data_IF_276036130813
#
_entry.id   IF_276036130813
#
_cell.length_a   1.000
_cell.length_b   1.000
_cell.length_c   1.000
_cell.angle_alpha   90.00
_cell.angle_beta   90.00
_cell.angle_gamma   90.00
#
_symmetry.space_group_name_H-M   'P 1'
#
loop_
_entity.id
_entity.type
_entity.pdbx_description
1 polymer ?
#
# COMPACT_ATOMS: atom_id res chain seq x y z
N UNK A 1 53.47 29.29 -40.34
CA UNK A 1 52.85 28.11 -39.58
C UNK A 1 52.17 29.01 -38.64
N UNK A 2 50.65 29.52 -38.99
CA UNK A 2 49.99 30.23 -37.79
C UNK A 2 49.29 29.76 -36.88
N UNK A 3 49.57 29.82 -35.46
CA UNK A 3 48.57 28.78 -35.15
C UNK A 3 47.24 29.20 -34.48
N UNK A 4 46.29 28.92 -34.56
CA UNK A 4 44.84 28.81 -34.31
C UNK A 4 44.33 28.58 -32.80
N UNK A 5 44.79 29.94 -32.25
CA UNK A 5 43.98 30.12 -30.87
C UNK A 5 42.37 29.30 -30.78
N UNK A 6 42.50 28.86 -30.29
CA UNK A 6 40.69 28.26 -29.69
C UNK A 6 39.77 29.46 -29.28
N UNK A 7 38.92 29.97 -29.77
CA UNK A 7 37.84 30.93 -29.44
C UNK A 7 37.25 30.63 -27.87
N UNK A 8 36.87 31.41 -27.37
CA UNK A 8 36.48 31.94 -25.83
C UNK A 8 35.10 30.93 -25.76
N UNK A 9 34.82 29.92 -24.87
CA UNK A 9 33.39 29.18 -24.77
C UNK A 9 32.65 30.00 -23.87
N UNK A 10 31.60 30.34 -24.47
CA UNK A 10 30.54 31.24 -24.19
C UNK A 10 30.29 30.35 -23.36
N UNK A 11 29.46 31.75 -22.10
CA UNK A 11 28.76 30.78 -20.66
C UNK A 11 27.66 30.11 -20.87
N UNK A 12 27.72 29.12 -20.42
CA UNK A 12 27.39 28.02 -20.49
C UNK A 12 25.87 28.40 -19.80
N UNK A 13 24.82 28.59 -20.42
CA UNK A 13 23.36 28.73 -19.84
C UNK A 13 23.16 28.15 -18.62
N UNK A 14 22.85 28.84 -17.49
CA UNK A 14 22.44 28.18 -16.01
C UNK A 14 21.70 27.08 -16.32
N UNK A 15 21.99 25.94 -15.78
CA UNK A 15 21.23 25.00 -15.57
C UNK A 15 20.03 24.61 -15.30
N UNK A 16 18.94 24.77 -15.49
CA UNK A 16 17.97 24.94 -14.97
C UNK A 16 17.33 24.51 -13.91
N UNK A 17 17.76 24.76 -12.87
CA UNK A 17 16.98 24.31 -11.62
C UNK A 17 16.44 23.02 -11.69
N UNK A 18 16.52 21.92 -11.35
CA UNK A 18 15.32 20.91 -11.75
C UNK A 18 14.28 21.15 -10.66
N UNK A 19 12.50 20.97 -10.85
CA UNK A 19 12.16 21.13 -10.10
C UNK A 19 11.75 20.15 -8.91
N UNK A 20 11.53 20.76 -7.42
CA UNK A 20 11.89 19.54 -5.91
C UNK A 20 10.30 19.07 -5.61
N UNK A 21 10.22 17.70 -5.78
CA UNK A 21 9.21 17.50 -4.71
C UNK A 21 9.67 16.18 -3.93
N UNK A 22 8.67 16.59 -2.51
CA UNK A 22 9.17 16.07 -1.60
C UNK A 22 7.59 15.23 -1.10
N UNK A 23 7.97 13.83 -0.95
CA UNK A 23 7.00 12.88 -0.68
C UNK A 23 6.64 12.87 0.51
N UNK A 24 5.68 13.03 1.45
CA UNK A 24 5.56 12.56 2.87
C UNK A 24 5.01 11.52 3.36
N UNK A 25 5.77 10.43 4.29
CA UNK A 25 5.46 9.28 4.47
C UNK A 25 5.44 9.63 5.85
N UNK A 26 3.84 9.13 6.70
CA UNK A 26 3.71 9.19 8.46
C UNK A 26 4.63 7.67 9.23
N UNK A 27 5.32 7.02 7.92
CA UNK A 27 5.95 6.07 8.55
C UNK A 27 7.52 6.14 8.32
N UNK A 28 8.09 4.90 8.36
CA UNK A 28 9.48 4.81 8.26
C UNK A 28 9.97 4.66 7.07
N UNK A 29 9.29 4.36 5.60
CA UNK A 29 9.38 4.30 4.30
C UNK A 29 10.66 2.70 3.91
N UNK A 30 10.36 1.81 4.67
CA UNK A 30 10.65 0.43 4.82
C UNK A 30 10.22 0.03 4.79
N UNK A 31 9.80 -1.17 4.15
CA UNK A 31 9.38 -0.54 2.92
C UNK A 31 8.25 0.14 2.32
N UNK A 32 8.16 0.94 1.55
CA UNK A 32 7.14 1.62 0.98
C UNK A 32 6.89 1.55 -0.47
N UNK A 33 6.43 0.53 -0.93
CA UNK A 33 6.40 0.32 -2.23
C UNK A 33 5.60 1.47 -3.30
N UNK A 34 4.57 1.58 -2.74
CA UNK A 34 3.86 2.94 -3.63
C UNK A 34 4.58 4.34 -3.34
N UNK A 35 5.23 5.16 -2.25
CA UNK A 35 5.65 5.99 -2.23
C UNK A 35 6.77 5.75 -2.89
N UNK A 36 7.88 4.27 -3.27
CA UNK A 36 8.85 4.79 -4.14
C UNK A 36 8.63 4.51 -5.38
N UNK A 37 7.77 4.15 -5.71
CA UNK A 37 7.12 4.02 -7.16
C UNK A 37 6.53 5.09 -7.72
N UNK A 38 6.40 5.82 -7.06
CA UNK A 38 5.68 7.38 -7.27
C UNK A 38 7.03 8.19 -7.39
N UNK A 39 7.76 8.27 -6.41
CA UNK A 39 9.09 8.68 -6.84
C UNK A 39 10.36 8.39 -8.09
N UNK A 40 9.92 7.04 -8.22
CA UNK A 40 10.47 6.66 -9.33
C UNK A 40 10.03 7.78 -10.51
N UNK A 41 9.24 7.23 -10.73
CA UNK A 41 8.31 8.39 -11.12
C UNK A 41 8.38 9.80 -11.81
N UNK A 42 8.44 10.25 -11.15
CA UNK A 42 8.55 11.54 -10.80
C UNK A 42 10.43 12.01 -11.26
N UNK A 43 11.10 11.20 -10.35
CA UNK A 43 13.02 11.30 -10.79
C UNK A 43 12.77 11.06 -12.15
N UNK A 44 12.13 10.38 -13.02
CA UNK A 44 11.99 9.81 -14.79
C UNK A 44 11.84 11.15 -15.50
N UNK A 45 10.52 11.60 -14.43
CA UNK A 45 10.04 12.86 -15.27
C UNK A 45 10.71 14.31 -15.37
N UNK A 46 12.09 14.14 -14.42
CA UNK A 46 13.08 14.96 -14.09
C UNK A 46 12.81 15.96 -13.26
N UNK A 47 12.13 15.46 -12.13
CA UNK A 47 12.16 16.04 -10.59
C UNK A 47 13.23 15.56 -9.84
N UNK A 48 13.63 16.43 -8.95
CA UNK A 48 14.39 16.46 -7.77
C UNK A 48 13.75 15.86 -6.51
N UNK A 49 13.68 14.38 -5.77
CA UNK A 49 13.10 13.97 -5.37
C UNK A 49 13.79 13.57 -3.75
N UNK A 50 12.65 13.85 -3.09
CA UNK A 50 13.06 13.79 -1.08
C UNK A 50 11.80 12.78 -1.20
N UNK A 51 11.98 11.58 -0.42
CA UNK A 51 11.03 10.93 0.41
C UNK A 51 11.25 11.38 1.97
N UNK A 52 10.37 12.15 3.06
CA UNK A 52 10.56 12.57 3.79
C UNK A 52 9.39 11.43 4.89
N UNK A 53 10.55 11.37 5.57
CA UNK A 53 9.78 9.85 6.57
C UNK A 53 10.16 10.42 7.67
N UNK A 54 9.28 9.36 8.71
CA UNK A 54 8.89 9.20 10.58
C UNK A 54 10.82 8.50 10.60
N UNK A 55 11.66 9.06 11.51
CA UNK A 55 12.64 8.46 12.10
C UNK A 55 12.10 6.90 12.89
N UNK A 56 12.98 5.79 12.48
CA UNK A 56 12.57 4.26 13.11
C UNK A 56 13.95 4.22 14.06
N UNK A 57 13.72 3.00 15.05
CA UNK A 57 14.78 2.86 15.55
C UNK A 57 15.41 1.86 14.66
N UNK A 58 16.65 1.70 15.37
CA UNK A 58 18.06 1.05 14.28
C UNK A 58 17.84 1.33 12.84
N UNK A 59 17.26 2.41 12.43
CA UNK A 59 17.53 2.64 11.13
C UNK A 59 18.34 4.05 10.66
N UNK A 60 18.68 3.92 9.37
CA UNK A 60 19.52 4.87 9.02
C UNK A 60 18.74 6.57 8.66
N UNK A 61 19.79 7.90 9.48
CA UNK A 61 18.73 9.00 8.80
C UNK A 61 18.47 9.33 7.36
N UNK A 62 19.29 8.98 6.78
CA UNK A 62 19.29 8.95 5.04
C UNK A 62 19.70 7.86 4.62
N UNK A 63 18.80 7.50 3.16
CA UNK A 63 19.05 6.39 2.24
C UNK A 63 18.90 6.82 1.19
N UNK A 64 19.85 6.46 -0.01
CA UNK A 64 19.75 6.34 -1.36
C UNK A 64 19.19 5.10 -1.77
N UNK A 65 18.07 5.58 -2.99
CA UNK A 65 17.08 4.42 -3.85
C UNK A 65 17.66 4.77 -5.15
N UNK A 66 18.41 4.80 -6.04
CA UNK A 66 19.29 5.54 -7.61
C UNK A 66 19.54 7.01 -7.18
N UNK A 67 18.72 7.97 -7.25
CA UNK A 67 18.66 9.30 -7.29
C UNK A 67 17.84 10.10 -6.45
N UNK A 68 17.03 9.13 -5.84
CA UNK A 68 15.76 9.43 -5.16
C UNK A 68 16.48 9.52 -3.30
N UNK A 69 16.64 10.78 -2.75
CA UNK A 69 16.69 10.36 -1.39
C UNK A 69 15.87 10.20 -0.34
N UNK A 70 15.79 9.25 0.76
CA UNK A 70 14.77 9.03 1.46
C UNK A 70 15.61 9.59 2.90
N UNK A 71 15.05 10.49 3.34
CA UNK A 71 15.48 11.04 4.61
C UNK A 71 14.23 11.10 5.69
N UNK A 72 14.88 10.34 6.78
CA UNK A 72 13.92 9.72 7.87
C UNK A 72 14.29 11.35 9.08
N UNK A 73 12.85 11.55 9.40
CA UNK A 73 13.12 13.41 10.53
C UNK A 73 12.77 12.79 11.78
N UNK A 74 13.69 13.19 12.80
CA UNK A 74 13.11 12.33 14.15
C UNK A 74 11.86 13.69 14.55
N UNK A 75 11.10 13.24 15.09
CA UNK A 75 10.12 14.11 16.04
C UNK A 75 10.61 14.76 16.73
N UNK A 76 10.75 15.76 17.37
CA UNK A 76 11.03 16.81 18.28
C UNK A 76 10.00 17.01 19.34
N UNK A 77 10.45 16.80 21.06
CA UNK A 77 9.43 17.11 21.62
C UNK A 77 9.19 16.00 22.74
N UNK A 78 8.36 16.43 24.09
CA UNK A 78 8.71 15.55 25.18
C UNK A 78 7.48 14.00 24.62
N UNK A 79 7.18 14.11 23.59
CA UNK A 79 6.12 12.90 23.51
C UNK A 79 7.15 11.63 22.22
N UNK A 80 7.96 12.08 22.26
CA UNK A 80 9.22 11.23 21.34
C UNK A 80 9.49 9.89 21.70
N UNK A 81 9.26 9.56 23.65
CA UNK A 81 8.81 8.53 24.25
C UNK A 81 8.33 7.09 23.83
N UNK A 82 7.15 8.05 23.05
CA UNK A 82 5.70 7.13 22.77
C UNK A 82 5.62 6.92 21.00
N UNK A 83 6.55 7.11 20.86
CA UNK A 83 6.23 7.29 19.32
C UNK A 83 7.49 5.87 19.28
N UNK A 84 7.09 4.71 18.49
CA UNK A 84 7.80 3.37 18.24
C UNK A 84 7.96 2.35 19.36
N UNK A 85 7.14 2.81 20.46
CA UNK A 85 7.39 1.91 21.78
C UNK A 85 6.73 0.66 21.43
N UNK A 86 7.02 -0.73 21.93
CA UNK A 86 5.88 -2.10 21.61
C UNK A 86 4.51 -1.57 22.59
N UNK A 87 3.74 -2.10 22.29
CA UNK A 87 2.32 -1.97 23.33
C UNK A 87 2.65 -2.18 24.87
N UNK A 88 1.82 -1.78 25.78
CA UNK A 88 2.16 -2.18 26.81
C UNK A 88 1.78 -3.29 27.44
N UNK A 89 2.52 -4.14 28.45
CA UNK A 89 2.52 -5.40 29.08
C UNK A 89 1.38 -5.77 28.33
N UNK A 90 0.61 -6.90 28.33
CA UNK A 90 -0.46 -7.37 28.34
C UNK A 90 -1.29 -7.35 29.19
N UNK A 91 -2.35 -6.90 29.96
CA UNK A 91 -3.31 -7.00 30.99
C UNK A 91 -4.09 -8.70 31.44
N UNK A 92 -3.99 -9.19 32.39
CA UNK A 92 -3.99 -10.47 32.75
C UNK A 92 -5.31 -11.31 31.89
N UNK A 93 -6.13 -9.98 31.83
CA UNK A 93 -7.70 -10.93 31.53
C UNK A 93 -7.94 -10.43 30.20
N UNK A 94 -8.43 -11.24 29.65
CA UNK A 94 -8.99 -10.49 28.19
C UNK A 94 -10.14 -9.42 28.16
N UNK A 95 -10.69 -9.16 29.37
CA UNK A 95 -11.64 -7.69 29.13
C UNK A 95 -11.07 -6.69 29.33
N UNK A 96 -9.62 -6.65 30.54
CA UNK A 96 -8.65 -5.59 30.75
C UNK A 96 -7.75 -5.48 29.31
N UNK A 97 -7.82 -6.76 28.13
CA UNK A 97 -6.84 -6.69 27.04
C UNK A 97 -7.48 -5.84 25.82
N UNK A 98 -8.93 -6.11 25.66
CA UNK A 98 -10.04 -5.33 25.08
C UNK A 98 -10.11 -3.35 25.40
N UNK A 99 -10.22 -3.53 26.84
CA UNK A 99 -10.41 -2.38 27.33
C UNK A 99 -8.90 -1.43 27.12
N UNK A 100 -7.92 -2.25 27.15
CA UNK A 100 -6.98 -1.84 26.84
C UNK A 100 -6.79 -0.92 25.91
N UNK A 101 -6.69 -2.18 25.07
CA UNK A 101 -6.82 -2.00 22.89
C UNK A 101 -7.43 -0.92 22.65
N UNK A 102 -8.56 -0.83 23.14
CA UNK A 102 -9.68 0.55 22.23
C UNK A 102 -9.19 1.57 22.95
N UNK A 103 -8.70 1.90 24.28
CA UNK A 103 -8.07 2.79 25.13
C UNK A 103 -6.94 3.28 24.50
N UNK A 104 -5.86 2.22 23.79
CA UNK A 104 -4.58 2.77 22.93
C UNK A 104 -4.97 3.47 21.51
N UNK A 105 -6.09 2.72 20.89
CA UNK A 105 -6.19 3.14 19.70
C UNK A 105 -6.94 4.28 20.08
N UNK A 106 -8.35 4.74 21.11
CA UNK A 106 -8.73 5.63 21.21
C UNK A 106 -7.72 7.20 21.25
N UNK A 107 -6.86 6.54 22.06
CA UNK A 107 -5.70 7.84 22.98
C UNK A 107 -4.70 8.01 21.31
N UNK A 108 -4.40 7.27 20.55
CA UNK A 108 -3.90 6.75 19.56
C UNK A 108 -4.66 8.45 18.69
N UNK A 109 -5.39 8.37 18.25
CA UNK A 109 -6.80 8.80 17.42
C UNK A 109 -6.79 10.43 17.70
N UNK A 110 -6.69 10.73 19.32
CA UNK A 110 -6.71 11.84 20.44
C UNK A 110 -5.80 12.49 20.01
N UNK A 111 -4.33 11.57 20.33
CA UNK A 111 -3.25 11.99 20.28
C UNK A 111 -2.24 12.79 18.46
N UNK A 112 -3.40 11.97 17.84
CA UNK A 112 -2.51 11.94 16.58
C UNK A 112 -1.72 13.19 16.17
N UNK A 113 -2.77 14.34 16.60
CA UNK A 113 -2.35 15.90 15.65
C UNK A 113 -1.06 16.46 16.63
N UNK A 114 -0.80 15.77 17.90
CA UNK A 114 0.29 16.17 18.57
C UNK A 114 1.34 15.40 17.91
N UNK A 115 1.23 14.18 17.39
CA UNK A 115 2.49 13.31 16.95
C UNK A 115 2.93 14.39 15.47
N UNK A 116 1.85 13.92 14.66
CA UNK A 116 2.24 14.41 13.71
C UNK A 116 2.43 16.43 13.52
N UNK A 117 2.36 17.05 14.88
CA UNK A 117 3.13 18.46 14.84
C UNK A 117 4.32 18.10 14.89
N UNK A 118 5.02 17.23 16.21
CA UNK A 118 6.01 17.09 16.66
C UNK A 118 7.31 16.56 15.29
N UNK A 119 6.63 15.82 14.40
CA UNK A 119 7.33 15.33 13.26
C UNK A 119 7.33 16.60 12.27
N UNK A 120 6.23 17.49 11.88
CA UNK A 120 5.94 19.15 11.36
C UNK A 120 7.25 19.50 11.89
N UNK A 121 7.22 19.97 12.76
CA UNK A 121 8.35 20.80 13.24
C UNK A 121 9.88 20.02 13.02
N UNK A 122 10.02 19.69 12.92
CA UNK A 122 11.60 18.78 12.45
C UNK A 122 11.29 19.19 10.77
N UNK A 123 10.57 18.57 10.34
CA UNK A 123 10.48 19.03 8.69
C UNK A 123 10.77 20.68 8.42
N UNK A 124 9.75 20.93 8.89
CA UNK A 124 10.19 22.80 9.09
C UNK A 124 11.12 23.33 9.22
N UNK A 125 12.32 22.66 9.94
CA UNK A 125 13.09 23.27 10.16
C UNK A 125 14.75 22.35 9.04
N UNK A 126 14.10 21.50 8.72
CA UNK A 126 15.47 20.78 8.09
C UNK A 126 14.92 20.47 6.51
N UNK A 127 13.60 20.31 6.28
CA UNK A 127 13.61 19.95 4.74
C UNK A 127 13.39 21.25 3.94
N UNK A 128 14.53 21.80 2.88
CA UNK A 128 14.47 22.52 2.10
C UNK A 128 13.04 22.72 1.15
N UNK A 129 12.57 24.49 0.85
CA UNK A 129 11.72 23.95 0.15
C UNK A 129 11.76 23.88 -1.48
N UNK A 130 10.25 23.28 -1.60
CA UNK A 130 9.86 22.26 -2.84
C UNK A 130 8.61 22.60 -3.49
N UNK A 131 8.92 22.32 -4.76
CA UNK A 131 7.56 22.60 -5.73
C UNK A 131 6.62 22.18 -5.62
N UNK A 132 6.66 20.51 -5.11
CA UNK A 132 5.63 19.62 -5.22
C UNK A 132 5.49 19.08 -3.86
N UNK A 133 4.79 19.16 -3.06
CA UNK A 133 4.78 17.74 -1.96
C UNK A 133 3.32 17.25 -2.21
N UNK A 134 3.79 15.86 -2.03
CA UNK A 134 2.62 14.76 -2.51
C UNK A 134 2.90 13.84 -0.79
N UNK A 135 1.52 14.31 -0.85
CA UNK A 135 0.76 13.41 0.94
C UNK A 135 0.08 12.45 1.11
N UNK A 136 0.93 11.42 1.54
CA UNK A 136 0.11 10.01 1.38
C UNK A 136 -0.59 10.02 2.61
N UNK A 137 -1.53 9.81 2.59
CA UNK A 137 -2.76 9.63 4.05
C UNK A 137 -3.08 10.91 4.37
N UNK A 138 -4.20 10.62 5.19
CA UNK A 138 -4.51 11.84 5.94
C UNK A 138 -3.58 12.72 6.79
N UNK A 139 -3.02 12.30 7.52
CA UNK A 139 -1.55 12.39 8.79
C UNK A 139 -0.20 13.06 8.47
N UNK A 140 -0.39 13.44 6.66
CA UNK A 140 0.57 14.12 5.82
C UNK A 140 0.33 15.09 5.19
N UNK A 141 -1.07 15.58 4.88
CA UNK A 141 -1.94 16.50 4.24
C UNK A 141 -1.84 17.76 5.19
N UNK A 142 -2.07 17.84 6.18
CA UNK A 142 -1.80 19.52 7.23
C UNK A 142 -0.70 19.75 7.04
N UNK A 143 0.29 18.96 7.11
CA UNK A 143 1.99 19.08 7.26
C UNK A 143 1.90 19.89 5.74
N UNK A 144 2.13 18.70 4.52
CA UNK A 144 2.05 19.11 3.36
C UNK A 144 1.34 20.76 2.89
N UNK A 145 0.15 21.28 3.76
CA UNK A 145 -0.35 22.29 3.45
C UNK A 145 0.37 23.41 3.69
N UNK A 146 1.18 23.45 5.01
CA UNK A 146 1.79 24.29 5.72
C UNK A 146 3.25 24.25 5.49
N UNK A 147 3.68 23.01 5.06
CA UNK A 147 5.23 23.11 4.01
C UNK A 147 5.32 24.04 2.74
N UNK A 148 3.89 23.92 2.02
CA UNK A 148 3.43 24.48 0.70
C UNK A 148 3.58 26.13 0.54
N UNK A 149 2.60 26.76 1.95
CA UNK A 149 2.47 27.92 2.07
C UNK A 149 3.67 28.77 2.34
N UNK A 150 4.99 27.71 3.15
CA UNK A 150 5.91 28.23 3.86
C UNK A 150 6.86 28.35 1.70
N UNK A 151 6.87 27.45 1.32
CA UNK A 151 7.75 27.38 0.50
C UNK A 151 7.03 28.70 -1.27
N UNK A 152 5.48 28.64 -0.63
CA UNK A 152 5.46 30.04 -2.09
C UNK A 152 5.48 31.45 -1.31
N UNK A 153 6.21 31.21 0.04
CA UNK A 153 6.84 32.70 0.30
C UNK A 153 8.11 32.83 -0.33
N UNK A 154 9.19 31.81 -0.32
CA UNK A 154 10.31 31.46 -0.74
C UNK A 154 10.48 31.41 -2.13
N UNK A 155 9.41 31.95 -2.76
CA UNK A 155 9.41 31.67 -4.68
C UNK A 155 9.19 30.30 -5.19
N UNK A 156 9.05 29.50 -4.75
CA UNK A 156 8.63 27.95 -5.06
C UNK A 156 6.80 27.62 -5.50
N UNK A 157 6.58 26.83 -6.08
CA UNK A 157 5.32 26.82 -6.73
C UNK A 157 4.41 26.32 -5.11
N UNK A 158 5.09 25.41 -4.11
CA UNK A 158 4.05 24.75 -3.41
C UNK A 158 2.68 24.12 -3.36
N UNK A 159 2.28 23.35 -4.59
CA UNK A 159 1.97 22.27 -5.07
C UNK A 159 1.32 21.58 -4.19
N UNK A 160 0.30 20.83 -3.77
CA UNK A 160 -0.31 20.15 -3.01
C UNK A 160 -0.74 18.96 -3.32
N UNK A 161 -0.23 17.29 -3.43
CA UNK A 161 -1.32 16.08 -3.89
C UNK A 161 -1.90 15.79 -2.57
N UNK A 162 -2.84 15.29 -2.40
CA UNK A 162 -3.16 14.57 -1.53
C UNK A 162 -3.61 13.46 -2.42
N UNK A 163 -2.38 12.33 -2.07
CA UNK A 163 -2.84 10.81 -1.71
C UNK A 163 -3.66 10.15 -1.02
N UNK A 164 -4.78 9.74 -1.30
CA UNK A 164 -6.28 8.89 -0.71
C UNK A 164 -5.71 7.48 -1.06
N UNK A 165 -5.13 6.56 -0.56
CA UNK A 165 -4.76 5.81 -0.42
C UNK A 165 -5.60 4.29 0.35
N UNK A 166 -6.52 4.65 0.92
CA UNK A 166 -7.34 4.39 1.89
C UNK A 166 -8.19 5.32 2.39
N UNK A 167 -9.44 4.88 2.42
CA UNK A 167 -10.97 5.67 3.39
C UNK A 167 -11.20 5.30 4.34
N UNK A 168 -9.47 5.82 5.17
CA UNK A 168 -8.69 5.92 6.26
C UNK A 168 -10.30 5.78 7.56
N UNK A 169 -10.58 7.18 7.74
CA UNK A 169 -11.66 7.47 8.68
C UNK A 169 -13.15 6.09 8.24
N UNK A 170 -13.13 5.71 7.09
CA UNK A 170 -13.91 4.81 7.11
C UNK A 170 -13.69 3.00 7.44
N UNK A 171 -12.86 3.09 7.82
CA UNK A 171 -12.13 1.86 8.05
C UNK A 171 -12.20 1.20 9.58
N UNK A 172 -12.37 0.04 10.08
CA UNK A 172 -11.98 -0.62 11.36
C UNK A 172 -11.67 0.04 12.20
N UNK A 173 -10.40 0.80 12.05
CA UNK A 173 -9.59 1.47 13.10
C UNK A 173 -10.37 2.57 13.68
N UNK A 174 -11.56 3.12 12.96
CA UNK A 174 -12.41 4.43 13.43
C UNK A 174 -13.98 4.02 13.86
N UNK A 175 -13.91 2.57 14.05
CA UNK A 175 -15.14 1.77 14.25
C UNK A 175 -15.68 2.37 15.72
N UNK A 176 -15.24 1.86 16.52
CA UNK A 176 -14.88 2.38 18.21
C UNK A 176 -15.32 4.19 18.47
N UNK A 177 -14.78 4.63 17.08
CA UNK A 177 -14.51 6.17 17.66
C UNK A 177 -15.91 6.95 17.75
N UNK A 178 -15.85 7.76 18.74
CA UNK A 178 -16.93 8.77 19.30
C UNK A 178 -17.64 8.87 17.85
N UNK A 179 -19.04 9.27 17.57
CA UNK A 179 -19.13 10.25 16.86
C UNK A 179 -18.62 11.42 16.68
N UNK A 180 -19.18 12.42 17.49
CA UNK A 180 -18.83 13.74 17.55
C UNK A 180 -16.94 13.81 17.19
N UNK A 181 -16.78 13.03 17.64
CA UNK A 181 -14.73 12.84 17.11
C UNK A 181 -14.60 12.82 15.66
N UNK A 182 -15.22 11.33 15.49
CA UNK A 182 -15.50 11.12 13.52
C UNK A 182 -15.45 12.46 12.87
N UNK A 183 -16.88 13.03 13.05
CA UNK A 183 -17.36 14.19 12.46
C UNK A 183 -15.88 15.61 12.39
N UNK A 184 -15.69 15.63 13.75
CA UNK A 184 -14.91 16.95 14.12
C UNK A 184 -13.50 16.45 12.97
N UNK A 185 -12.87 14.69 12.43
CA UNK A 185 -12.00 14.33 11.85
C UNK A 185 -11.98 14.82 10.25
N UNK A 186 -13.47 14.07 9.67
CA UNK A 186 -14.41 14.56 8.83
C UNK A 186 -14.11 15.78 8.37
N UNK A 187 -14.68 17.02 9.25
CA UNK A 187 -14.87 18.50 8.75
C UNK A 187 -13.17 18.99 8.77
N UNK A 188 -12.39 18.58 9.71
CA UNK A 188 -10.92 19.12 9.62
C UNK A 188 -10.54 18.16 8.13
N UNK A 189 -10.39 16.95 7.54
CA UNK A 189 -9.88 16.67 6.40
C UNK A 189 -10.53 17.17 4.72
N UNK A 190 -12.06 17.16 4.94
CA UNK A 190 -12.70 18.17 3.95
C UNK A 190 -11.58 19.49 4.10
N UNK A 191 -11.35 20.04 5.08
CA UNK A 191 -11.33 21.46 5.38
C UNK A 191 -9.76 21.52 4.33
N UNK A 192 -9.28 20.61 4.64
CA UNK A 192 -7.43 20.37 4.19
C UNK A 192 -7.65 19.94 2.86
N UNK A 193 -8.55 19.16 2.39
CA UNK A 193 -9.00 18.66 1.04
C UNK A 193 -9.14 20.33 0.26
N UNK A 194 -10.00 20.71 0.78
CA UNK A 194 -10.28 22.47 -0.10
C UNK A 194 -9.37 22.83 -0.50
N UNK A 195 -7.70 22.68 0.20
CA UNK A 195 -6.55 23.46 -0.01
C UNK A 195 -5.26 22.49 -0.65
N UNK A 196 -5.73 21.51 -0.95
CA UNK A 196 -4.91 20.82 -1.87
C UNK A 196 -4.69 21.27 -3.16
N UNK A 197 -3.96 20.88 -3.79
CA UNK A 197 -3.72 21.26 -5.49
C UNK A 197 -4.74 20.33 -6.30
N UNK A 198 -4.29 19.15 -5.78
CA UNK A 198 -4.44 17.79 -6.74
C UNK A 198 -5.77 17.01 -5.46
N UNK A 199 -6.06 15.96 -5.84
CA UNK A 199 -6.64 14.78 -4.99
C UNK A 199 -6.20 13.39 -6.04
N UNK A 200 -5.43 12.53 -5.47
CA UNK A 200 -5.31 10.92 -6.48
C UNK A 200 -5.96 10.25 -5.20
N UNK A 201 -6.37 8.98 -6.05
CA UNK A 201 -6.68 7.69 -4.80
C UNK A 201 -6.21 6.60 -5.77
N UNK A 202 -6.43 5.35 -5.22
CA UNK A 202 -6.05 4.21 -5.69
C UNK A 202 -7.07 2.99 -6.60
N UNK A 203 -8.35 3.77 -7.20
CA UNK A 203 -9.26 3.19 -7.90
C UNK A 203 -10.04 3.78 -8.08
N UNK A 204 -11.16 3.83 -8.79
CA UNK A 204 -12.66 4.38 -9.64
C UNK A 204 -13.52 4.29 -8.16
N UNK A 205 -13.44 3.25 -7.63
CA UNK A 205 -14.89 2.94 -6.64
C UNK A 205 -14.54 4.33 -5.79
N UNK A 206 -13.23 4.28 -5.49
CA UNK A 206 -12.20 4.86 -4.23
C UNK A 206 -12.87 6.25 -4.23
N UNK A 207 -12.69 6.66 -5.66
CA UNK A 207 -12.40 8.01 -6.44
C UNK A 207 -13.64 8.57 -6.28
N UNK A 208 -15.15 7.59 -6.26
CA UNK A 208 -16.94 7.93 -6.39
C UNK A 208 -17.03 8.36 -4.88
N UNK A 209 -16.41 7.25 -4.01
CA UNK A 209 -16.73 7.32 -2.63
C UNK A 209 -16.30 9.05 -2.15
N UNK A 210 -15.28 9.29 -2.73
CA UNK A 210 -14.01 10.46 -2.44
C UNK A 210 -14.84 12.04 -2.59
N UNK A 211 -15.66 11.65 -3.97
CA UNK A 211 -16.44 13.03 -4.95
C UNK A 211 -17.40 12.77 -4.18
N UNK A 212 -18.20 11.90 -4.06
CA UNK A 212 -19.52 12.14 -2.98
C UNK A 212 -19.56 12.92 -1.57
N UNK A 213 -18.11 12.65 -1.14
CA UNK A 213 -17.75 13.27 0.59
C UNK A 213 -16.93 14.68 0.49
N UNK A 214 -16.41 14.86 -0.86
CA UNK A 214 -16.22 15.79 -1.03
C UNK A 214 -16.85 16.81 -2.44
N UNK A 215 -18.02 17.07 -2.83
CA UNK A 215 -18.39 17.41 -4.00
C UNK A 215 -18.20 18.92 -4.19
N UNK A 216 -17.53 19.71 -3.59
CA UNK A 216 -16.77 20.84 -4.12
C UNK A 216 -15.49 20.44 -4.53
N UNK A 217 -15.17 19.36 -4.69
CA UNK A 217 -13.59 19.07 -5.87
C UNK A 217 -14.54 18.28 -6.86
N UNK A 218 -13.18 18.09 -7.72
CA UNK A 218 -13.32 17.64 -8.66
C UNK A 218 -13.21 16.21 -8.38
N UNK A 219 -13.44 14.80 -9.50
CA UNK A 219 -13.32 13.70 -8.95
C UNK A 219 -11.92 13.59 -8.85
N UNK A 220 -11.13 12.66 -8.07
CA UNK A 220 -10.14 12.32 -7.72
C UNK A 220 -8.99 11.33 -8.97
N UNK A 221 -8.12 11.97 -9.67
CA UNK A 221 -7.42 11.08 -10.74
C UNK A 221 -7.12 10.15 -9.70
N UNK A 222 -7.43 8.85 -10.17
CA UNK A 222 -6.96 7.52 -10.19
C UNK A 222 -5.21 7.12 -10.55
N UNK A 223 -5.02 6.66 -9.46
CA UNK A 223 -3.24 5.91 -9.72
C UNK A 223 -3.18 4.77 -9.04
N UNK A 224 -3.42 3.52 -9.87
CA UNK A 224 -3.84 2.81 -9.56
C UNK A 224 -2.53 2.15 -8.48
N UNK A 225 -2.67 1.21 -7.85
CA UNK A 225 -1.76 0.60 -6.75
C UNK A 225 -0.84 -0.58 -7.27
N UNK A 226 -0.61 -1.09 -8.54
CA UNK A 226 -0.39 -2.03 -8.87
C UNK A 226 1.13 -2.32 -9.16
N UNK A 227 1.42 -3.30 -9.95
CA UNK A 227 2.66 -3.60 -9.62
C UNK A 227 3.68 -3.46 -10.74
N UNK A 228 4.57 -2.96 -11.06
CA UNK A 228 5.63 -2.65 -12.36
C UNK A 228 5.32 -4.40 -13.31
N UNK A 229 5.53 -3.67 -14.50
CA UNK A 229 5.16 -4.91 -15.16
C UNK A 229 6.24 -5.91 -14.74
N UNK A 230 6.27 -7.06 -14.64
CA UNK A 230 7.13 -8.27 -14.59
C UNK A 230 6.78 -9.21 -15.49
N UNK A 231 8.21 -10.02 -16.37
CA UNK A 231 7.92 -11.28 -16.74
C UNK A 231 8.50 -12.51 -15.98
N UNK A 232 7.79 -13.66 -15.59
CA UNK A 232 7.59 -14.64 -15.00
C UNK A 232 8.78 -15.20 -16.03
N UNK A 233 9.54 -15.91 -14.63
CA UNK A 233 10.39 -16.98 -15.73
C UNK A 233 9.85 -17.88 -16.60
N UNK A 234 10.57 -18.67 -17.47
CA UNK A 234 9.88 -19.29 -18.30
C UNK A 234 9.83 -20.74 -18.11
N UNK A 235 10.51 -21.20 -16.57
CA UNK A 235 10.08 -22.06 -15.72
C UNK A 235 9.30 -21.62 -14.52
N UNK A 236 8.46 -21.66 -14.14
CA UNK A 236 7.36 -21.72 -12.87
C UNK A 236 8.44 -22.07 -12.18
N UNK A 237 8.73 -21.41 -10.60
CA UNK A 237 9.51 -21.45 -9.71
C UNK A 237 8.69 -22.37 -8.69
N UNK A 238 9.33 -23.20 -7.82
CA UNK A 238 8.99 -23.99 -6.94
C UNK A 238 9.12 -23.95 -5.68
N UNK A 239 9.60 -22.10 -5.28
CA UNK A 239 10.25 -21.99 -4.06
C UNK A 239 9.50 -22.25 -2.49
N UNK A 240 8.05 -22.04 -2.55
CA UNK A 240 7.30 -22.65 -1.68
C UNK A 240 7.39 -24.11 -1.35
N UNK A 241 7.10 -25.22 -2.05
CA UNK A 241 7.53 -26.59 -1.85
C UNK A 241 8.67 -26.78 -1.49
N UNK A 242 9.94 -26.33 -2.13
CA UNK A 242 11.21 -26.24 -1.65
C UNK A 242 11.50 -26.15 -0.19
N UNK A 243 10.99 -24.36 -0.17
CA UNK A 243 10.97 -24.37 1.46
C UNK A 243 10.04 -24.95 2.81
N UNK A 244 9.24 -24.94 2.20
CA UNK A 244 8.29 -25.72 3.12
C UNK A 244 8.24 -27.20 3.67
N UNK A 245 9.16 -27.94 2.61
CA UNK A 245 9.40 -29.13 2.77
C UNK A 245 7.81 -30.01 2.02
N UNK A 246 7.00 -29.59 1.14
CA UNK A 246 5.73 -30.25 0.95
C UNK A 246 5.96 -31.05 -0.62
N UNK A 247 5.21 -31.89 -0.70
CA UNK A 247 5.21 -32.82 -2.02
C UNK A 247 4.95 -31.91 -3.32
N UNK A 248 5.74 -32.19 -4.29
CA UNK A 248 5.50 -32.01 -5.27
C UNK A 248 4.44 -31.90 -6.00
N UNK A 249 3.45 -33.07 -5.57
CA UNK A 249 1.41 -33.19 -5.92
C UNK A 249 0.96 -31.94 -5.13
N UNK A 250 1.10 -31.74 -3.82
CA UNK A 250 0.23 -30.48 -3.28
C UNK A 250 0.31 -29.02 -3.93
N UNK A 251 -0.98 -29.15 -4.10
CA UNK A 251 -1.28 -27.50 -4.37
C UNK A 251 -1.35 -26.88 -3.03
N UNK A 252 -0.96 -25.52 -3.83
CA UNK A 252 -0.19 -24.47 -2.61
C UNK A 252 -1.31 -23.70 -2.74
N UNK A 253 -2.22 -22.91 -1.59
CA UNK A 253 -3.40 -22.01 -1.88
C UNK A 253 -2.18 -21.09 -0.86
N UNK A 254 -2.04 -19.77 -1.46
CA UNK A 254 -0.62 -18.82 -0.41
C UNK A 254 -2.28 -17.91 -0.21
N UNK A 255 -1.48 -16.99 1.00
CA UNK A 255 -2.08 -15.81 1.81
C UNK A 255 -0.37 -15.11 1.93
N UNK A 256 -0.70 -13.78 1.33
CA UNK A 256 0.50 -12.84 1.09
C UNK A 256 0.21 -11.76 2.32
N UNK A 257 1.15 -11.06 2.62
CA UNK A 257 1.15 -10.21 3.59
C UNK A 257 1.30 -10.18 5.13
N UNK A 258 0.67 -9.24 5.73
CA UNK A 258 0.51 -8.96 7.53
C UNK A 258 -0.34 -9.76 7.86
N UNK A 259 -0.06 -11.34 8.63
CA UNK A 259 -0.47 -11.87 8.98
C UNK A 259 -1.41 -11.24 10.75
N UNK A 260 -2.77 -11.52 10.55
CA UNK A 260 -3.73 -10.54 11.49
C UNK A 260 -4.51 -11.85 11.57
N UNK A 261 -5.92 -11.28 12.64
CA UNK A 261 -7.34 -12.21 12.90
C UNK A 261 -8.16 -11.62 12.12
N UNK A 262 -7.77 -10.47 11.22
CA UNK A 262 -9.26 -10.07 10.86
C UNK A 262 -8.64 -9.75 9.23
N UNK A 263 -7.89 -10.60 9.20
CA UNK A 263 -7.46 -11.31 7.56
C UNK A 263 -8.20 -12.90 7.16
N UNK A 264 -9.16 -13.52 8.10
CA UNK A 264 -9.78 -14.86 7.23
C UNK A 264 -9.04 -15.63 7.54
N UNK A 265 -7.63 -15.86 8.07
CA UNK A 265 -6.77 -17.04 8.07
C UNK A 265 -7.24 -18.09 8.96
N UNK A 266 -7.99 -17.97 9.68
CA UNK A 266 -8.47 -19.22 10.30
C UNK A 266 -9.78 -19.52 9.28
N UNK A 267 -10.42 -19.14 8.92
CA UNK A 267 -11.87 -19.88 7.76
C UNK A 267 -11.15 -20.72 6.54
N UNK A 268 -9.67 -19.63 6.26
CA UNK A 268 -8.83 -20.17 4.86
C UNK A 268 -8.03 -21.29 5.31
N UNK A 269 -7.80 -21.65 6.35
CA UNK A 269 -6.86 -23.18 7.31
C UNK A 269 -8.02 -23.91 7.10
N UNK A 270 -9.32 -23.74 7.91
CA UNK A 270 -10.62 -24.57 7.98
C UNK A 270 -10.95 -25.01 6.38
N UNK A 271 -11.15 -24.33 5.69
CA UNK A 271 -11.44 -24.56 4.45
C UNK A 271 -10.00 -25.42 3.21
N UNK A 272 -8.75 -25.28 3.07
CA UNK A 272 -8.13 -26.02 2.86
C UNK A 272 -8.28 -27.27 3.38
N UNK A 273 -8.00 -27.80 4.69
CA UNK A 273 -8.07 -29.09 5.16
C UNK A 273 -9.03 -29.56 4.68
N UNK A 274 -10.30 -29.28 3.64
CA UNK A 274 -11.54 -29.90 2.89
C UNK A 274 -11.27 -30.26 1.37
N UNK A 275 -10.25 -29.97 1.26
CA UNK A 275 -9.19 -29.89 -0.22
C UNK A 275 -7.99 -31.36 0.56
N UNK A 276 -8.33 -32.68 -0.36
CA UNK A 276 -7.48 -33.35 -0.05
C UNK A 276 -5.67 -33.44 -0.28
N UNK A 277 -5.45 -32.50 -1.80
CA UNK A 277 -4.16 -32.38 -2.23
C UNK A 277 -3.66 -30.95 -1.74
N UNK A 278 -4.19 -29.80 -1.12
CA UNK A 278 -3.98 -28.40 -0.67
C UNK A 278 -3.09 -28.17 0.57
N UNK A 279 -2.23 -27.26 -0.01
CA UNK A 279 -2.14 -26.82 1.43
C UNK A 279 -1.70 -25.21 1.53
N UNK A 280 -2.68 -24.80 2.85
CA UNK A 280 -2.75 -23.15 3.35
C UNK A 280 -1.04 -22.97 3.42
N UNK A 281 -0.35 -21.86 2.85
CA UNK A 281 0.74 -21.45 2.82
C UNK A 281 0.84 -19.81 3.40
N UNK A 282 1.24 -19.28 4.40
CA UNK A 282 0.83 -17.95 4.84
C UNK A 282 2.30 -17.19 5.22
N UNK A 283 2.26 -16.57 4.07
CA UNK A 283 3.58 -15.83 3.62
C UNK A 283 3.68 -14.13 4.05
N UNK A 284 4.30 -14.18 5.10
CA UNK A 284 4.22 -12.38 5.82
C UNK A 284 4.68 -12.19 6.89
N UNK A 285 4.81 -10.85 7.43
CA UNK A 285 5.08 -10.50 8.57
C UNK A 285 4.05 -10.87 9.66
N UNK A 286 4.47 -10.79 11.21
CA UNK A 286 3.28 -11.36 11.58
C UNK A 286 2.66 -9.41 12.81
N UNK A 287 1.82 -9.46 12.90
CA UNK A 287 1.32 -8.24 13.34
C UNK A 287 1.26 -8.52 14.87
N UNK A 288 0.67 -9.95 15.50
CA UNK A 288 0.93 -9.95 16.28
C UNK A 288 1.47 -11.50 16.65
N UNK A 289 2.76 -11.71 17.25
CA UNK A 289 4.03 -12.70 17.16
C UNK A 289 2.89 -13.88 18.16
N UNK A 290 2.07 -13.66 19.39
CA UNK A 290 1.75 -14.78 20.52
C UNK A 290 0.01 -15.00 19.51
N UNK A 291 -0.69 -14.37 18.25
CA UNK A 291 -1.33 -14.71 17.85
C UNK A 291 -0.91 -15.92 16.80
N UNK A 292 0.32 -15.26 15.83
CA UNK A 292 0.81 -16.11 14.84
C UNK A 292 1.31 -17.00 15.24
N UNK A 293 1.96 -16.95 16.62
CA UNK A 293 2.60 -18.96 17.18
C UNK A 293 1.31 -19.49 17.53
N UNK A 294 0.25 -19.24 18.20
CA UNK A 294 -0.83 -20.19 17.65
C UNK A 294 -1.75 -20.86 16.37
N UNK A 295 -1.87 -19.75 15.46
CA UNK A 295 -1.76 -20.19 14.36
C UNK A 295 -0.58 -21.13 13.36
N UNK A 296 0.37 -20.47 13.79
CA UNK A 296 2.03 -21.86 13.37
C UNK A 296 1.43 -22.49 14.33
N UNK A 297 1.49 -23.13 15.39
CA UNK A 297 0.74 -24.29 16.42
C UNK A 297 -0.01 -25.17 16.05
N UNK A 298 -0.91 -25.12 14.69
CA UNK A 298 -1.83 -25.79 14.30
C UNK A 298 -1.71 -26.90 13.44
N UNK A 299 0.05 -26.20 12.53
CA UNK A 299 0.24 -27.50 11.22
C UNK A 299 0.78 -28.34 12.54
N UNK A 300 0.79 -28.87 13.46
CA UNK A 300 1.28 -29.84 14.56
C UNK A 300 -0.17 -30.58 15.00
N UNK A 301 -1.49 -29.99 14.89
CA UNK A 301 -2.90 -30.81 14.70
C UNK A 301 -3.20 -31.71 13.64
N UNK A 302 -3.26 -33.06 14.38
CA UNK A 302 -3.68 -33.77 12.85
C UNK A 302 -4.33 -33.79 11.97
N UNK A 303 -4.95 -33.01 12.03
CA UNK A 303 -6.42 -32.24 11.22
C UNK A 303 -5.42 -31.48 9.84
N UNK A 304 -4.66 -30.74 10.55
CA UNK A 304 -3.62 -29.79 9.68
C UNK A 304 -2.57 -29.92 9.14
N UNK A 305 -1.89 -31.39 9.72
CA UNK A 305 -0.84 -31.95 9.75
C UNK A 305 -0.59 -31.85 7.51
N UNK A 306 0.26 -31.37 7.33
CA UNK A 306 0.64 -31.46 5.70
C UNK A 306 0.00 -29.87 5.02
N UNK A 307 -1.28 -29.76 5.86
CA UNK A 307 -2.40 -28.73 5.06
C UNK A 307 -2.14 -27.25 5.24
N UNK A 308 -1.12 -26.60 6.28
CA UNK A 308 -0.83 -25.56 7.46
C UNK A 308 0.05 -25.24 7.60
N UNK A 309 0.76 -24.31 6.55
CA UNK A 309 2.39 -23.73 6.91
C UNK A 309 2.68 -22.03 7.23
N UNK A 310 3.55 -21.61 8.05
CA UNK A 310 3.77 -20.45 8.24
C UNK A 310 5.29 -20.05 8.06
N UNK A 311 5.36 -18.92 6.69
CA UNK A 311 6.50 -18.48 6.22
C UNK A 311 6.88 -16.97 6.59
N UNK A 312 8.69 -16.88 7.30
CA UNK A 312 8.75 -15.52 7.16
C UNK A 312 8.49 -14.92 5.58
N UNK A 313 8.11 -13.51 6.25
CA UNK A 313 8.43 -12.37 5.55
C UNK A 313 9.22 -12.74 4.34
N UNK A 314 9.44 -12.21 2.94
CA UNK A 314 10.63 -12.45 1.87
C UNK A 314 10.71 -10.85 1.78
N UNK A 315 12.32 -10.66 0.75
CA UNK A 315 11.92 -9.62 0.48
C UNK A 315 10.94 -9.02 -1.10
N UNK A 316 10.60 -7.41 -0.68
CA UNK A 316 9.65 -7.31 -1.58
C UNK A 316 9.97 -7.46 -3.10
N UNK A 317 11.27 -7.72 -3.60
CA UNK A 317 11.42 -7.91 -5.18
C UNK A 317 10.87 -9.15 -5.35
N UNK A 318 11.18 -9.90 -4.52
CA UNK A 318 10.88 -11.63 -4.55
C UNK A 318 9.24 -12.28 -4.43
N UNK A 319 8.62 -10.93 -4.02
CA UNK A 319 7.21 -11.56 -3.52
C UNK A 319 6.32 -12.43 -4.70
N UNK A 320 6.65 -11.44 -6.28
CA UNK A 320 6.01 -12.34 -7.19
C UNK A 320 6.37 -13.30 -7.93
N UNK A 321 7.66 -14.10 -7.94
CA UNK A 321 8.75 -15.06 -7.63
C UNK A 321 8.10 -16.19 -6.62
N UNK A 322 7.86 -15.65 -5.47
CA UNK A 322 7.13 -16.80 -4.48
C UNK A 322 5.62 -16.70 -4.61
N UNK A 323 4.68 -15.50 -5.38
CA UNK A 323 3.28 -15.75 -5.85
C UNK A 323 3.57 -16.80 -6.59
N UNK A 324 3.85 -16.89 -7.94
CA UNK A 324 4.30 -17.81 -9.58
C UNK A 324 4.50 -19.08 -8.61
N UNK A 325 5.25 -19.42 -7.60
CA UNK A 325 5.09 -20.66 -7.17
C UNK A 325 3.94 -21.19 -6.77
N UNK A 326 2.58 -20.35 -6.14
CA UNK A 326 1.60 -20.97 -5.70
C UNK A 326 0.28 -20.86 -6.65
N UNK A 327 -0.61 -22.21 -6.51
CA UNK A 327 -1.45 -22.90 -7.48
C UNK A 327 -2.86 -21.62 -7.37
N UNK A 328 -3.42 -21.08 -6.07
CA UNK A 328 -4.18 -20.17 -5.93
C UNK A 328 -3.57 -19.31 -5.08
N UNK A 329 -3.56 -17.83 -4.82
CA UNK A 329 -3.29 -16.81 -3.42
C UNK A 329 -4.85 -17.06 -3.16
N UNK A 330 -5.10 -16.55 -1.64
CA UNK A 330 -6.30 -16.44 -1.27
C UNK A 330 -6.57 -15.14 -0.23
N UNK A 331 -7.46 -14.24 -0.36
CA UNK A 331 -8.05 -13.06 -0.10
C UNK A 331 -9.07 -13.19 0.87
N UNK A 332 -9.40 -13.73 1.83
CA UNK A 332 -10.83 -13.92 2.56
C UNK A 332 -10.36 -13.40 3.49
N UNK A 333 -10.81 -11.83 3.37
CA UNK A 333 -10.61 -11.09 4.34
C UNK A 333 -12.61 -10.72 4.45
N UNK A 334 -13.20 -10.54 5.59
CA UNK A 334 -14.60 -10.32 5.65
C UNK A 334 -14.29 -8.36 5.55
N UNK A 335 -15.20 -8.18 4.82
CA UNK A 335 -15.24 -6.74 4.23
C UNK A 335 -15.93 -5.99 5.19
N UNK A 336 -15.83 -5.76 6.40
CA UNK A 336 -16.91 -4.80 7.87
C UNK A 336 -16.35 -3.19 7.75
N UNK A 337 -16.16 -2.71 6.76
CA UNK A 337 -15.99 -1.54 6.59
C UNK A 337 -15.69 -1.05 5.43
N UNK A 338 -16.51 -0.08 4.71
CA UNK A 338 -16.21 0.90 3.55
C UNK A 338 -14.76 0.68 3.46
N UNK A 339 -13.39 0.93 3.53
CA UNK A 339 -12.20 1.06 3.67
C UNK A 339 -11.72 -0.73 2.92
N UNK A 340 -12.42 -1.65 3.28
CA UNK A 340 -11.60 -3.41 3.49
C UNK A 340 -12.76 -3.25 2.04
N UNK A 341 -14.26 -2.96 1.83
CA UNK A 341 -15.10 -3.08 0.59
C UNK A 341 -14.55 -2.47 -0.74
N UNK A 342 -13.84 -1.12 -0.41
CA UNK A 342 -13.30 -0.79 -1.49
C UNK A 342 -11.40 -0.37 -1.95
N UNK A 343 -10.79 -1.43 -1.20
CA UNK A 343 -9.62 -1.78 -1.51
C UNK A 343 -9.09 -2.86 -2.24
N UNK A 344 -8.11 -2.28 -2.82
CA UNK A 344 -7.30 -3.36 -4.10
C UNK A 344 -5.66 -3.17 -3.66
N UNK A 345 -5.31 -4.04 -2.19
CA UNK A 345 -3.99 -4.45 -1.33
C UNK A 345 -3.30 -5.14 -2.70
N UNK A 346 -2.11 -4.92 -2.49
CA UNK A 346 -0.59 -5.44 -3.48
C UNK A 346 -0.67 -6.65 -3.53
N UNK A 347 -1.33 -7.44 -2.66
CA UNK A 347 -1.14 -8.93 -2.41
C UNK A 347 -1.88 -9.36 -3.97
N UNK A 348 -3.45 -8.94 -4.11
CA UNK A 348 -4.53 -8.79 -5.47
C UNK A 348 -3.19 -8.66 -6.43
N UNK A 349 -2.38 -7.50 -6.79
CA UNK A 349 -1.56 -6.95 -7.63
C UNK A 349 -0.85 -8.30 -8.16
N UNK A 350 -0.08 -8.01 -7.19
CA UNK A 350 1.13 -9.19 -6.71
C UNK A 350 0.83 -10.49 -7.43
N UNK A 351 -0.58 -11.11 -7.19
CA UNK A 351 -0.89 -12.50 -7.16
C UNK A 351 -1.19 -12.60 -8.63
N UNK A 352 -1.80 -11.41 -9.81
CA UNK A 352 -2.07 -11.68 -10.63
C UNK A 352 -0.63 -11.15 -11.55
N UNK A 353 -0.27 -10.21 -11.07
CA UNK A 353 1.09 -10.23 -11.79
C UNK A 353 2.26 -11.88 -12.13
N UNK A 354 2.08 -12.35 -11.20
CA UNK A 354 2.56 -13.65 -10.92
C UNK A 354 1.51 -14.51 -12.05
N UNK A 355 1.06 -14.54 -12.24
CA UNK A 355 0.14 -15.17 -12.67
C UNK A 355 -1.11 -16.39 -12.12
N UNK A 356 -0.88 -15.97 -10.69
CA UNK A 356 -1.69 -17.04 -9.74
C UNK A 356 -3.35 -16.56 -9.46
N UNK A 357 -4.26 -17.15 -10.00
CA UNK A 357 -5.68 -17.28 -9.68
C UNK A 357 -5.92 -16.89 -8.41
N UNK A 358 -7.01 -16.28 -8.35
CA UNK A 358 -7.54 -15.51 -6.81
C UNK A 358 -8.93 -16.20 -6.56
N UNK A 359 -8.59 -16.16 -5.00
CA UNK A 359 -10.24 -16.59 -4.39
C UNK A 359 -10.32 -15.81 -3.15
N UNK A 360 -11.26 -14.94 -3.83
CA UNK A 360 -11.27 -13.58 -2.63
C UNK A 360 -12.83 -13.71 -1.87
N UNK A 361 -12.77 -12.96 -1.20
CA UNK A 361 -14.30 -12.68 -0.69
C UNK A 361 -15.16 -11.92 -1.24
N UNK A 362 -16.38 -12.28 -0.91
CA UNK A 362 -17.41 -11.70 -1.83
C UNK A 362 -17.86 -10.04 -1.67
N UNK A 363 -17.80 -9.51 -0.30
CA UNK A 363 -17.78 -8.07 0.05
C UNK A 363 -17.06 -7.22 -0.33
N UNK A 364 -15.46 -8.03 -1.34
CA UNK A 364 -14.35 -6.96 -2.01
C UNK A 364 -14.99 -6.57 -3.17
N UNK A 365 -15.86 -5.01 -3.14
CA UNK A 365 -16.22 -5.47 -4.23
C UNK A 365 -15.65 -5.03 -5.20
N UNK A 366 -14.69 -3.72 -5.36
CA UNK A 366 -13.88 -3.76 -6.59
C UNK A 366 -12.96 -5.03 -6.97
N UNK A 367 -12.24 -5.94 -6.20
CA UNK A 367 -11.51 -7.12 -6.05
C UNK A 367 -12.64 -8.03 -7.15
N UNK A 368 -13.70 -7.95 -6.89
CA UNK A 368 -15.09 -9.08 -7.01
C UNK A 368 -14.89 -8.78 -8.68
N UNK A 369 -15.20 -7.57 -8.93
CA UNK A 369 -15.36 -6.74 -10.60
C UNK A 369 -14.70 -7.00 -11.41
N UNK A 370 -13.58 -6.87 -10.93
CA UNK A 370 -12.00 -7.23 -11.49
C UNK A 370 -12.34 -8.71 -12.37
N UNK A 371 -12.38 -9.50 -10.75
CA UNK A 371 -12.08 -11.01 -10.76
C UNK A 371 -13.31 -11.97 -11.75
N UNK A 372 -14.30 -11.17 -11.80
CA UNK A 372 -15.66 -12.03 -12.48
C UNK A 372 -15.43 -11.26 -13.47
N UNK A 373 -15.06 -9.98 -14.23
CA UNK A 373 -14.88 -9.52 -15.59
C UNK A 373 -14.51 -9.94 -16.55
N UNK A 374 -12.89 -10.17 -15.65
CA UNK A 374 -11.63 -10.81 -16.21
C UNK A 374 -11.49 -12.36 -16.22
N UNK A 375 -12.60 -13.21 -15.48
CA UNK A 375 -12.39 -15.09 -15.00
C UNK A 375 -11.10 -14.86 -14.16
N UNK A 376 -10.09 -14.28 -13.58
CA UNK A 376 -8.96 -14.60 -12.69
C UNK A 376 -9.15 -15.30 -11.79
N UNK A 377 -10.07 -15.86 -11.38
CA UNK A 377 -10.39 -17.03 -10.19
C UNK A 377 -11.95 -16.98 -9.74
N UNK A 378 -11.78 -16.78 -8.37
CA UNK A 378 -13.05 -17.43 -7.52
C UNK A 378 -13.85 -16.67 -6.88
N UNK A 379 -15.13 -16.51 -6.28
CA UNK A 379 -15.49 -15.38 -5.18
C UNK A 379 -16.08 -16.46 -4.10
N UNK A 380 -16.18 -15.97 -3.02
CA UNK A 380 -16.69 -16.99 -1.63
C UNK A 380 -17.58 -16.02 -0.38
N UNK A 381 -18.14 -16.59 0.50
CA UNK A 381 -18.07 -15.92 1.72
C UNK A 381 -17.23 -16.42 2.43
N UNK A 382 -16.03 -14.69 3.06
CA UNK A 382 -14.60 -14.92 3.63
C UNK A 382 -15.11 -15.66 5.17
N UNK A 383 -16.82 -15.77 5.74
CA UNK A 383 -16.76 -16.57 7.10
C UNK A 383 -17.24 -17.86 6.47
N UNK A 384 -17.58 -18.62 5.74
CA UNK A 384 -17.89 -19.49 5.45
C UNK A 384 -16.74 -20.48 5.02
N UNK A 385 -16.18 -21.21 6.32
CA UNK A 385 -15.10 -22.48 5.11
C UNK A 385 -15.57 -23.82 4.44
N UNK A 386 -16.75 -23.83 4.22
CA UNK A 386 -17.48 -24.88 2.94
C UNK A 386 -17.12 -23.76 1.80
N UNK A 387 -17.84 -22.81 1.64
CA UNK A 387 -17.99 -21.90 0.46
C UNK A 387 -16.93 -21.22 0.38
N UNK A 388 -15.15 -21.17 1.04
CA UNK A 388 -14.23 -21.20 0.51
C UNK A 388 -13.54 -22.47 -0.12
N UNK A 389 -13.48 -23.29 0.46
CA UNK A 389 -13.14 -24.50 -0.19
C UNK A 389 -13.72 -24.98 -1.27
N UNK A 390 -15.31 -24.91 -1.82
CA UNK A 390 -16.01 -25.02 -2.91
C UNK A 390 -15.22 -23.75 -4.14
N UNK A 391 -15.07 -22.39 -3.59
CA UNK A 391 -14.07 -21.55 -4.33
C UNK A 391 -12.87 -21.54 -4.86
N UNK A 392 -11.91 -22.85 -4.05
CA UNK A 392 -10.82 -23.55 -3.85
C UNK A 392 -11.03 -24.52 -5.39
N UNK A 393 -11.53 -25.41 -5.34
CA UNK A 393 -11.96 -26.21 -6.02
C UNK A 393 -12.01 -25.73 -7.17
N UNK A 394 -13.10 -24.79 -7.59
CA UNK A 394 -13.73 -24.03 -8.69
C UNK A 394 -12.16 -23.95 -9.09
N UNK A 395 -11.42 -23.32 -8.52
CA UNK A 395 -10.12 -22.78 -9.32
C UNK A 395 -8.78 -23.98 -9.28
N UNK A 396 -9.16 -25.14 -8.44
CA UNK A 396 -7.53 -25.56 -8.53
C UNK A 396 -8.01 -27.32 -9.22
N UNK A 397 -9.68 -27.88 -9.16
CA UNK A 397 -9.86 -29.03 -9.82
C UNK A 397 -9.95 -28.81 -11.01
N UNK A 398 -9.88 -27.26 -12.04
CA UNK A 398 -10.07 -27.40 -13.40
C UNK A 398 -9.37 -28.72 -14.22
N UNK A 399 -9.56 -28.76 -15.35
CA UNK A 399 -8.78 -29.42 -16.52
C UNK A 399 -7.73 -28.41 -16.73
N UNK A 400 -6.31 -29.13 -16.98
CA UNK A 400 -5.72 -28.47 -16.77
C UNK A 400 -4.90 -27.62 -17.54
N UNK A 401 -5.84 -27.74 -19.03
CA UNK A 401 -6.02 -26.42 -20.24
C UNK A 401 -6.89 -25.13 -19.61
N UNK A 402 -7.87 -25.60 -18.84
CA UNK A 402 -8.80 -24.02 -18.22
C UNK A 402 -7.71 -23.35 -17.36
N UNK A 403 -7.45 -24.44 -16.41
CA UNK A 403 -6.54 -23.65 -15.94
C UNK A 403 -4.97 -23.13 -16.48
N UNK A 404 -4.24 -23.36 -16.75
CA UNK A 404 -3.00 -22.56 -17.73
C UNK A 404 -3.86 -21.22 -18.45
N UNK A 405 -5.02 -21.20 -19.10
CA UNK A 405 -5.85 -20.12 -20.04
C UNK A 405 -6.37 -19.21 -18.89
N UNK A 406 -6.74 -19.83 -17.20
CA UNK A 406 -6.79 -18.51 -16.27
C UNK A 406 -5.49 -17.44 -15.68
N UNK A 407 -4.36 -18.77 -15.51
CA UNK A 407 -2.97 -18.44 -15.32
C UNK A 407 -2.79 -16.92 -16.08
N UNK A 408 -2.80 -17.19 -17.69
CA UNK A 408 -2.42 -16.48 -18.29
C UNK A 408 -3.32 -15.26 -18.68
N UNK A 409 -4.75 -15.30 -18.55
CA UNK A 409 -5.50 -14.45 -18.15
C UNK A 409 -4.96 -12.97 -17.38
N UNK A 410 -4.56 -14.07 -15.92
CA UNK A 410 -4.20 -13.32 -14.72
C UNK A 410 -2.50 -12.11 -15.63
N UNK A 411 -1.58 -12.78 -16.24
CA UNK A 411 -0.72 -12.62 -16.35
C UNK A 411 -0.91 -11.09 -17.76
N UNK A 412 -1.55 -11.45 -18.24
CA UNK A 412 -2.02 -10.90 -19.47
C UNK A 412 -2.94 -9.48 -19.11
N UNK A 413 -3.71 -9.37 -18.03
CA UNK A 413 -4.21 -8.25 -17.25
C UNK A 413 -3.42 -7.25 -16.59
N UNK A 414 -2.50 -8.31 -15.96
CA UNK A 414 -1.27 -7.35 -15.36
C UNK A 414 -0.67 -6.61 -16.16
N UNK A 415 -0.42 -7.37 -17.33
CA UNK A 415 0.59 -6.97 -18.29
C UNK A 415 0.46 -5.37 -19.13
N UNK A 416 -0.90 -5.97 -19.43
CA UNK A 416 -1.50 -4.68 -20.40
C UNK A 416 -2.60 -3.91 -20.09
N UNK A 417 -3.19 -4.26 -18.75
CA UNK A 417 -3.55 -2.93 -18.67
C UNK A 417 -3.63 -3.09 -16.21
N UNK A 418 -3.06 -3.69 -15.86
CA UNK A 418 -3.03 -3.17 -14.10
C UNK A 418 -1.47 -3.43 -14.23
N UNK A 419 -0.88 -2.87 -14.71
CA UNK A 419 0.66 -2.17 -13.96
C UNK A 419 0.93 -1.13 -14.01
N UNK A 420 1.87 -0.42 -13.30
CA UNK A 420 2.41 0.63 -13.14
C UNK A 420 2.41 1.75 -13.78
N UNK A 421 3.16 1.12 -14.71
CA UNK A 421 3.39 2.10 -16.13
C UNK A 421 2.43 2.95 -17.22
N UNK A 422 1.48 1.79 -16.96
CA UNK A 422 0.15 2.38 -17.71
C UNK A 422 -0.54 3.31 -16.58
N UNK A 423 -0.89 2.73 -15.38
CA UNK A 423 -1.34 3.63 -14.54
C UNK A 423 -0.85 5.21 -13.61
N UNK A 424 0.83 5.17 -13.84
CA UNK A 424 1.31 6.73 -13.19
C UNK A 424 1.28 7.56 -14.94
N UNK A 425 0.36 7.07 -16.17
CA UNK A 425 0.41 8.21 -16.81
C UNK A 425 -0.43 9.46 -16.62
N UNK A 426 -1.54 9.38 -16.04
CA UNK A 426 -2.23 10.14 -15.30
C UNK A 426 -2.33 10.96 -14.81
N UNK A 427 -1.33 10.28 -13.67
CA UNK A 427 -0.21 10.68 -12.46
C UNK A 427 0.61 11.89 -12.86
N UNK A 428 1.46 11.63 -13.70
CA UNK A 428 2.10 12.42 -14.57
C UNK A 428 1.51 13.52 -15.37
N UNK A 429 0.68 13.07 -16.31
CA UNK A 429 -0.14 14.06 -16.56
C UNK A 429 -0.63 15.53 -16.14
N UNK A 430 -1.53 14.93 -14.60
CA UNK A 430 -1.72 15.70 -13.77
C UNK A 430 -1.01 16.86 -12.82
N UNK A 431 0.52 16.37 -12.66
CA UNK A 431 1.90 16.65 -12.21
C UNK A 431 2.11 17.67 -13.32
N UNK A 432 2.54 17.39 -14.59
CA UNK A 432 2.80 18.69 -15.56
C UNK A 432 2.05 19.45 -15.66
N UNK A 433 0.51 19.75 -15.72
CA UNK A 433 -0.40 20.43 -15.94
C UNK A 433 -0.63 21.17 -14.84
N UNK A 434 -0.49 20.63 -13.51
CA UNK A 434 0.04 21.77 -12.40
C UNK A 434 1.36 22.19 -12.31
N UNK A 435 2.71 21.71 -12.71
CA UNK A 435 3.81 22.32 -12.79
C UNK A 435 3.75 23.52 -13.97
N UNK A 436 2.91 23.47 -15.25
CA UNK A 436 2.95 24.52 -15.94
C UNK A 436 2.16 25.70 -15.56
N UNK A 437 3.60 26.53 -16.22
CA UNK A 437 3.09 28.15 -15.62
C UNK A 437 1.41 28.27 -16.19
N UNK A 438 0.82 28.45 -15.37
CA UNK A 438 -0.80 28.74 -15.82
C UNK A 438 -0.31 30.34 -17.07
N UNK A 439 -1.32 29.41 -18.49
CA UNK A 439 -2.07 30.99 -18.79
C UNK A 439 -2.46 31.90 -18.31
N UNK A 440 -2.25 32.83 -17.46
CA UNK A 440 -2.77 33.41 -16.71
C UNK A 440 -4.42 34.16 -16.61
N UNK A 441 -5.40 33.47 -15.80
CA UNK A 441 -6.24 34.19 -16.06
C UNK A 441 -6.62 35.30 -16.38
N UNK A 442 -6.16 36.14 -17.38
CA UNK A 442 -7.18 37.24 -17.93
C UNK A 442 -7.96 37.12 -18.36
N UNK A 443 -9.14 37.52 -16.59
CA UNK A 443 -10.25 38.20 -17.08
C UNK A 443 -10.70 38.77 -15.19
#
# INVERSE_FOLDING_TARGET
>A
MSEFAPAPSGPTAPRALRPRAVLLVANTAAPYSRGLRVARSLADAGWDVEIAAVAGAGMPREELDGTIRIRRYVPSGPLRRWIGQPPPPTPPTKLLQVLALNADKALKVVLWPIHVRAWWRALRRELPAADLYHAFGILTLPVALDLARSARRTGRRGLVVYDVIDAILDSNNYTNVPRPILARYRRMEAAWVRRATAVVTVNDALADHCHTRWPFRERPTVLLNCQPRWTPPALRPDLIRDVAGLPRERRIVLFLGKLGRERGLEMAAEAVVRLRDAALVMLGASVNPQWTAVLAARSSEPRFEGHHVVLPPVHPDEVRSWAASADASIIAVPANSINQRLSTPNKFWESLAAGTPVVIGRDLEVMRGIVEADSLGAVADPTDPDDLARALREVLEQPRAAYDAMRERCLAVSRDRYNWETAVILYLALVARLASPGRGSAA
#
